data_IF_032807934002
#
_entry.id   IF_032807934002
#
_cell.length_a   1.000
_cell.length_b   1.000
_cell.length_c   1.000
_cell.angle_alpha   90.00
_cell.angle_beta   90.00
_cell.angle_gamma   90.00
#
_symmetry.space_group_name_H-M   'P 1'
#
loop_
_entity.id
_entity.type
_entity.pdbx_description
1 polymer ?
#
# COMPACT_ATOMS: atom_id res chain seq x y z
N UNK A 1 19.00 -31.60 2.65
CA UNK A 1 19.92 -30.41 1.76
C UNK A 1 18.77 -29.98 0.53
N UNK A 2 18.50 -28.85 0.91
CA UNK A 2 17.18 -28.09 0.05
C UNK A 2 18.50 -27.20 -0.80
N UNK A 3 19.61 -27.54 -1.85
CA UNK A 3 20.15 -26.21 -2.56
C UNK A 3 18.84 -25.51 -3.36
N UNK A 4 17.64 -25.03 -3.32
CA UNK A 4 17.39 -23.76 -3.84
C UNK A 4 18.13 -22.58 -3.33
N UNK A 5 18.08 -21.18 -4.17
CA UNK A 5 18.65 -20.41 -3.43
C UNK A 5 17.64 -19.81 -2.43
N UNK A 6 18.64 -19.96 -0.70
CA UNK A 6 17.57 -19.79 0.08
C UNK A 6 18.15 -18.41 0.26
N UNK A 7 17.09 -17.59 0.36
CA UNK A 7 17.22 -15.81 0.67
C UNK A 7 16.50 -15.62 1.67
N UNK A 8 16.57 -14.83 2.44
CA UNK A 8 15.62 -14.34 3.11
C UNK A 8 14.87 -13.48 2.94
N UNK A 9 13.45 -13.25 2.89
CA UNK A 9 11.73 -13.24 2.21
C UNK A 9 11.86 -11.13 2.03
N UNK A 10 12.29 -11.16 3.53
CA UNK A 10 12.40 -9.63 3.46
C UNK A 10 13.93 -8.97 4.21
N UNK A 11 13.94 -7.40 4.40
CA UNK A 11 14.91 -7.28 5.16
C UNK A 11 15.31 -7.22 6.70
N UNK A 12 14.06 -7.50 6.96
CA UNK A 12 13.36 -8.04 9.07
C UNK A 12 14.19 -9.91 9.45
N UNK A 13 13.42 -10.51 8.10
CA UNK A 13 13.57 -11.90 8.53
C UNK A 13 15.53 -11.93 8.22
N UNK A 14 15.97 -11.11 6.84
CA UNK A 14 17.83 -11.30 7.00
C UNK A 14 18.42 -10.06 8.24
N UNK A 15 17.77 -9.62 8.90
CA UNK A 15 18.28 -9.04 10.32
C UNK A 15 18.00 -10.11 11.49
N UNK A 16 17.04 -10.73 11.09
CA UNK A 16 16.27 -11.89 12.66
C UNK A 16 17.62 -12.99 11.90
N UNK A 17 17.70 -13.62 10.66
CA UNK A 17 18.73 -14.45 10.61
C UNK A 17 20.34 -14.52 11.11
N UNK A 18 20.83 -13.00 10.37
CA UNK A 18 21.93 -12.61 11.17
C UNK A 18 22.32 -12.39 12.50
N UNK A 19 21.09 -11.73 13.26
CA UNK A 19 21.12 -11.71 14.96
C UNK A 19 20.90 -12.98 15.41
N UNK A 20 20.13 -13.94 15.17
CA UNK A 20 20.05 -15.43 15.45
C UNK A 20 21.44 -16.07 15.04
N UNK A 21 22.27 -15.80 14.15
CA UNK A 21 23.21 -16.89 13.61
C UNK A 21 24.67 -16.24 14.43
N UNK A 22 24.80 -14.96 15.18
CA UNK A 22 25.49 -14.53 16.01
C UNK A 22 24.93 -14.81 17.50
N UNK A 23 23.74 -15.20 17.55
CA UNK A 23 23.21 -15.28 19.42
C UNK A 23 22.95 -13.61 20.18
N UNK A 24 22.92 -12.64 18.84
CA UNK A 24 23.17 -11.53 19.29
C UNK A 24 21.52 -10.97 19.86
N UNK A 25 20.66 -11.31 21.08
CA UNK A 25 19.38 -10.42 21.31
C UNK A 25 19.27 -9.35 20.89
N UNK A 26 20.29 -8.07 21.16
CA UNK A 26 20.09 -6.91 20.90
C UNK A 26 19.84 -6.35 20.04
N UNK A 27 20.63 -7.06 18.77
CA UNK A 27 19.87 -6.98 17.25
C UNK A 27 18.72 -7.68 17.00
N UNK A 28 18.26 -8.55 17.60
CA UNK A 28 17.19 -9.21 17.06
C UNK A 28 15.85 -8.32 17.51
N UNK A 29 16.11 -7.79 18.87
CA UNK A 29 15.14 -7.09 19.09
C UNK A 29 14.82 -5.40 18.71
N UNK A 30 15.94 -5.02 18.28
CA UNK A 30 15.77 -3.50 17.41
C UNK A 30 15.07 -3.67 16.16
N UNK A 31 15.33 -5.42 15.35
CA UNK A 31 15.03 -5.61 13.95
C UNK A 31 13.58 -5.75 14.86
N UNK A 32 13.19 -6.13 15.67
CA UNK A 32 11.84 -6.52 15.62
C UNK A 32 10.96 -5.08 16.22
N UNK A 33 11.58 -4.42 17.04
CA UNK A 33 11.48 -2.79 17.59
C UNK A 33 10.64 -2.03 16.50
N UNK A 34 10.93 -2.54 15.06
CA UNK A 34 10.82 -1.68 13.97
C UNK A 34 9.81 -2.84 13.02
N UNK A 35 9.14 -3.70 13.53
CA UNK A 35 8.65 -4.49 12.66
C UNK A 35 6.97 -4.35 13.35
N UNK A 36 6.25 -4.55 12.11
CA UNK A 36 4.78 -5.60 12.04
C UNK A 36 4.98 -6.28 12.79
N UNK A 37 4.38 -7.13 13.14
CA UNK A 37 4.53 -8.68 14.16
C UNK A 37 2.56 -8.82 14.46
N UNK A 38 2.35 -10.27 13.80
CA UNK A 38 1.04 -10.53 13.47
C UNK A 38 0.85 -11.78 14.03
N UNK A 39 -0.29 -11.66 15.12
CA UNK A 39 -0.51 -13.08 15.88
C UNK A 39 -1.98 -13.62 14.95
N UNK A 40 -1.56 -14.75 14.76
CA UNK A 40 -3.20 -15.77 13.79
C UNK A 40 -3.92 -15.65 15.38
N UNK A 41 -5.32 -15.63 14.60
CA UNK A 41 -6.58 -15.59 15.26
C UNK A 41 -7.49 -17.17 14.29
N UNK A 42 -8.46 -17.23 14.71
CA UNK A 42 -9.77 -17.58 13.84
C UNK A 42 -10.59 -16.84 13.71
N UNK A 43 -10.65 -16.59 12.48
CA UNK A 43 -11.61 -15.51 11.65
C UNK A 43 -13.38 -15.44 12.97
N UNK A 44 -13.87 -17.00 13.39
CA UNK A 44 -14.97 -16.80 13.73
C UNK A 44 -14.91 -15.84 15.73
N UNK A 45 -13.53 -16.09 15.76
CA UNK A 45 -13.36 -14.93 16.76
C UNK A 45 -12.92 -13.48 16.79
N UNK A 46 -12.24 -13.11 15.53
CA UNK A 46 -11.87 -11.67 14.98
C UNK A 46 -13.30 -11.18 14.47
N UNK A 47 -14.43 -11.92 14.27
CA UNK A 47 -15.79 -11.56 14.07
C UNK A 47 -16.52 -11.54 14.76
N UNK A 48 -16.23 -11.68 15.73
CA UNK A 48 -16.84 -11.53 16.99
C UNK A 48 -16.47 -9.96 17.62
N UNK A 49 -17.93 -8.96 17.47
CA UNK A 49 -18.28 -7.98 17.83
C UNK A 49 -17.62 -8.04 19.58
N UNK A 50 -16.81 -6.79 20.06
CA UNK A 50 -16.17 -6.71 21.31
C UNK A 50 -15.30 -7.99 21.88
N UNK A 51 -15.47 -8.84 21.01
CA UNK A 51 -14.51 -10.18 21.74
C UNK A 51 -12.94 -9.73 21.12
N UNK A 52 -12.10 -10.31 22.23
CA UNK A 52 -10.18 -10.05 21.82
C UNK A 52 -10.00 -11.01 22.26
N UNK A 53 -9.67 -11.91 21.43
CA UNK A 53 -9.05 -13.43 21.51
C UNK A 53 -7.93 -13.42 22.27
N UNK A 54 -7.73 -14.55 23.47
CA UNK A 54 -6.53 -14.08 24.50
C UNK A 54 -4.89 -14.87 23.25
N UNK A 55 -4.14 -14.16 23.31
CA UNK A 55 -2.49 -14.42 22.77
C UNK A 55 -2.51 -16.09 22.80
N UNK A 56 -2.71 -16.64 21.56
CA UNK A 56 -2.56 -17.79 21.35
C UNK A 56 -0.99 -18.75 21.87
N UNK A 57 -1.45 -19.90 22.85
CA UNK A 57 0.29 -19.95 23.35
C UNK A 57 -0.12 -21.40 22.67
N UNK A 58 0.94 -22.25 23.09
CA UNK A 58 1.75 -23.58 22.38
C UNK A 58 2.73 -23.95 23.14
N UNK A 59 3.08 -25.09 23.01
CA UNK A 59 4.05 -25.77 24.08
C UNK A 59 4.75 -25.97 22.52
N UNK A 60 5.88 -25.30 23.19
CA UNK A 60 7.29 -25.89 22.31
C UNK A 60 8.06 -27.16 23.21
N UNK A 61 7.99 -28.08 22.56
CA UNK A 61 8.14 -29.84 22.87
C UNK A 61 9.89 -29.24 22.91
N UNK A 62 10.41 -28.73 22.01
CA UNK A 62 12.10 -29.22 21.71
C UNK A 62 12.27 -28.59 23.25
N UNK A 63 12.33 -26.96 23.69
CA UNK A 63 12.70 -25.85 24.52
C UNK A 63 11.66 -26.65 25.95
N UNK A 64 10.55 -27.47 25.70
CA UNK A 64 9.95 -27.90 27.38
C UNK A 64 9.57 -26.52 27.91
N UNK A 65 8.94 -25.50 26.82
CA UNK A 65 8.48 -24.45 27.60
C UNK A 65 7.16 -24.15 26.80
N UNK A 66 6.29 -23.00 27.12
CA UNK A 66 4.99 -22.11 26.50
C UNK A 66 5.57 -20.91 26.17
N UNK A 67 5.25 -21.04 24.78
CA UNK A 67 5.43 -20.03 23.58
C UNK A 67 3.95 -19.44 23.20
N UNK A 68 4.08 -17.91 22.93
CA UNK A 68 3.43 -17.59 22.00
C UNK A 68 3.97 -16.97 20.11
N UNK A 69 3.39 -18.03 20.09
CA UNK A 69 3.72 -17.58 18.00
C UNK A 69 3.52 -15.95 17.49
N UNK A 70 4.48 -15.78 16.80
CA UNK A 70 4.24 -14.30 16.12
C UNK A 70 5.29 -14.45 15.08
N UNK A 71 4.38 -13.99 13.71
CA UNK A 71 4.65 -13.60 12.59
C UNK A 71 5.03 -12.34 12.33
N UNK A 72 6.32 -12.36 11.16
CA UNK A 72 6.88 -11.03 10.56
C UNK A 72 6.05 -11.45 9.43
N UNK A 73 6.04 -9.90 8.46
CA UNK A 73 5.04 -9.84 7.56
C UNK A 73 5.64 -10.82 6.00
N UNK A 74 7.15 -11.39 6.19
CA UNK A 74 7.99 -11.82 5.12
C UNK A 74 7.84 -13.49 5.55
N UNK A 75 6.90 -13.54 6.83
CA UNK A 75 6.47 -15.22 7.04
C UNK A 75 5.51 -15.95 7.16
N UNK A 76 3.95 -14.91 6.72
CA UNK A 76 3.04 -15.37 6.98
C UNK A 76 2.79 -16.28 6.18
N UNK A 77 1.83 -17.24 6.18
CA UNK A 77 1.88 -18.53 5.49
C UNK A 77 0.51 -18.34 4.03
N UNK A 78 0.34 -19.16 3.34
CA UNK A 78 -0.39 -18.69 2.50
C UNK A 78 -1.76 -18.44 3.03
N UNK A 79 -3.04 -17.94 2.47
CA UNK A 79 -3.97 -17.14 2.65
C UNK A 79 -5.08 -18.89 2.93
N UNK A 80 -6.02 -18.16 4.11
CA UNK A 80 -7.19 -19.42 4.41
C UNK A 80 -8.15 -18.62 4.49
N UNK A 81 -9.42 -19.44 4.21
CA UNK A 81 -10.76 -18.72 4.85
C UNK A 81 -11.08 -18.44 6.07
N UNK A 82 -10.61 -19.47 7.06
CA UNK A 82 -11.28 -19.67 8.92
C UNK A 82 -10.41 -18.82 9.12
N UNK A 83 -8.70 -18.80 8.86
CA UNK A 83 -7.86 -17.69 9.59
C UNK A 83 -7.18 -16.88 9.15
N UNK A 84 -7.26 -15.65 10.10
CA UNK A 84 -6.21 -14.21 9.82
C UNK A 84 -5.75 -13.91 10.93
N UNK A 85 -5.33 -12.78 10.59
CA UNK A 85 -3.87 -11.76 11.15
C UNK A 85 -4.52 -10.70 11.58
N UNK A 86 -3.78 -10.28 13.20
CA UNK A 86 -4.19 -9.11 13.56
C UNK A 86 -2.74 -8.61 13.49
N UNK A 87 -2.28 -7.22 13.49
CA UNK A 87 -0.56 -6.70 13.70
C UNK A 87 -0.97 -6.13 14.94
N UNK A 88 0.33 -6.13 15.60
CA UNK A 88 0.65 -5.67 16.90
C UNK A 88 2.48 -5.75 16.46
N UNK A 89 2.87 -4.87 17.81
CA UNK A 89 4.42 -4.38 17.81
C UNK A 89 4.89 -5.24 19.34
N UNK A 90 6.15 -5.10 18.97
CA UNK A 90 6.82 -5.38 20.28
C UNK A 90 6.47 -4.82 21.75
N UNK A 91 6.15 -3.33 21.79
CA UNK A 91 5.66 -2.59 22.44
C UNK A 91 3.98 -3.08 23.14
N UNK A 92 3.20 -3.15 22.25
CA UNK A 92 2.13 -3.83 22.45
C UNK A 92 1.50 -5.00 22.98
N UNK A 93 2.78 -5.84 22.68
CA UNK A 93 2.54 -7.58 23.25
C UNK A 93 3.49 -7.01 24.66
N UNK A 94 4.40 -6.47 24.84
CA UNK A 94 4.82 -6.43 26.22
C UNK A 94 3.87 -5.78 27.03
N UNK A 95 3.04 -4.77 26.82
CA UNK A 95 1.73 -4.19 27.69
C UNK A 95 0.67 -5.11 27.77
N UNK A 96 0.03 -6.27 27.06
CA UNK A 96 -0.83 -7.52 26.97
C UNK A 96 -0.31 -8.59 27.40
N UNK A 97 0.57 -8.70 27.92
CA UNK A 97 1.12 -10.40 27.73
C UNK A 97 0.80 -10.57 29.32
N UNK A 98 0.02 -11.65 28.93
CA UNK A 98 -0.41 -12.84 29.41
C UNK A 98 0.21 -13.67 30.98
N UNK A 99 1.51 -13.95 30.21
CA UNK A 99 1.93 -14.73 31.97
C UNK A 99 3.66 -14.77 31.39
N UNK A 100 4.43 -14.06 32.29
CA UNK A 100 5.76 -13.90 32.93
C UNK A 100 6.69 -15.20 32.77
N UNK A 101 6.36 -15.97 32.36
CA UNK A 101 6.59 -17.77 32.27
C UNK A 101 6.99 -17.69 30.92
N UNK A 102 5.90 -17.29 29.92
CA UNK A 102 6.15 -17.66 28.71
C UNK A 102 6.64 -16.70 27.79
N UNK A 103 7.16 -17.39 26.72
CA UNK A 103 8.12 -16.53 25.88
C UNK A 103 7.06 -16.31 24.44
N UNK A 104 7.71 -15.51 23.84
CA UNK A 104 7.77 -14.63 22.85
C UNK A 104 8.50 -15.65 21.63
N UNK A 105 8.08 -16.37 20.90
CA UNK A 105 8.44 -16.96 19.78
C UNK A 105 8.31 -16.28 18.38
N UNK A 106 8.97 -15.49 17.55
CA UNK A 106 8.88 -14.86 16.77
C UNK A 106 9.63 -16.02 15.26
N UNK A 107 8.47 -16.12 14.17
CA UNK A 107 8.85 -17.06 12.99
C UNK A 107 9.18 -18.50 13.64
N UNK A 108 8.60 -19.15 14.48
CA UNK A 108 9.02 -20.30 15.40
C UNK A 108 8.98 -21.14 14.11
N UNK A 109 9.81 -22.45 13.88
CA UNK A 109 9.87 -23.48 13.39
C UNK A 109 10.71 -23.04 12.19
N UNK A 110 11.07 -21.79 11.79
CA UNK A 110 11.90 -21.25 10.75
C UNK A 110 13.57 -20.85 10.71
N UNK A 111 14.59 -20.34 9.92
CA UNK A 111 15.56 -20.08 9.97
C UNK A 111 16.09 -18.20 10.50
N UNK A 112 14.85 -18.16 10.67
CA UNK A 112 14.50 -16.12 11.11
C UNK A 112 13.80 -16.34 11.97
N UNK A 113 13.91 -17.45 12.82
CA UNK A 113 12.92 -17.53 14.16
C UNK A 113 14.24 -16.82 15.05
N UNK A 114 13.44 -16.16 16.57
CA UNK A 114 13.89 -15.70 17.59
C UNK A 114 12.32 -16.24 18.65
N UNK A 115 13.28 -16.33 19.63
CA UNK A 115 13.02 -16.49 20.99
C UNK A 115 13.19 -15.75 22.14
N UNK A 116 12.69 -14.84 22.73
CA UNK A 116 12.54 -14.02 23.54
C UNK A 116 11.84 -14.44 24.62
N UNK A 117 12.19 -13.89 25.95
CA UNK A 117 11.75 -14.51 27.43
C UNK A 117 11.10 -13.06 27.58
N UNK A 118 9.67 -13.41 28.32
CA UNK A 118 9.05 -12.48 28.78
C UNK A 118 8.83 -12.06 30.11
N UNK A 119 9.81 -11.94 31.03
CA UNK A 119 9.95 -11.84 32.65
C UNK A 119 9.51 -10.12 32.34
N UNK A 120 8.92 -9.70 33.48
CA UNK A 120 8.51 -8.32 33.67
C UNK A 120 10.33 -7.30 33.29
N UNK A 121 11.53 -7.87 33.36
CA UNK A 121 12.34 -6.78 32.93
C UNK A 121 12.58 -6.94 31.66
N UNK A 122 12.31 -8.23 31.25
CA UNK A 122 12.75 -8.65 29.62
C UNK A 122 11.32 -7.37 28.75
N UNK A 123 9.90 -7.88 29.42
CA UNK A 123 9.00 -6.85 28.76
C UNK A 123 9.69 -5.60 28.33
N UNK A 124 10.28 -4.99 29.39
CA UNK A 124 10.67 -3.18 29.45
C UNK A 124 11.47 -3.25 28.45
N UNK A 125 12.78 -4.06 27.84
CA UNK A 125 13.66 -4.06 26.97
C UNK A 125 12.98 -3.97 25.69
N UNK A 126 11.86 -4.54 25.61
CA UNK A 126 10.72 -5.35 24.58
C UNK A 126 9.86 -3.34 24.14
N UNK A 127 9.17 -3.00 25.33
CA UNK A 127 8.61 -1.83 25.17
C UNK A 127 10.25 -0.46 24.88
N UNK A 128 11.46 -0.51 25.03
CA UNK A 128 11.82 0.35 24.78
C UNK A 128 12.79 -0.04 23.54
N UNK A 129 12.74 -1.09 22.77
CA UNK A 129 12.78 -1.37 21.39
C UNK A 129 11.64 -0.92 20.66
N UNK A 130 10.88 -1.16 21.06
CA UNK A 130 9.36 -0.47 20.24
C UNK A 130 9.55 0.64 20.29
N UNK A 131 10.00 1.87 21.34
CA UNK A 131 10.08 3.40 21.44
C UNK A 131 11.49 3.79 20.64
N UNK A 132 12.80 3.08 20.54
CA UNK A 132 13.39 3.32 20.02
C UNK A 132 13.64 3.29 18.36
N UNK A 133 12.86 2.44 18.49
CA UNK A 133 12.41 1.74 16.28
C UNK A 133 11.63 2.51 16.12
N UNK A 134 10.78 3.54 16.67
CA UNK A 134 9.70 4.53 16.17
C UNK A 134 8.61 3.79 15.75
N UNK A 135 8.24 2.35 15.98
CA UNK A 135 6.77 1.33 15.37
C UNK A 135 7.96 0.98 13.54
N UNK A 136 6.51 0.60 13.19
CA UNK A 136 6.76 0.13 11.76
C UNK A 136 6.44 1.54 10.87
N UNK A 137 8.00 1.54 10.17
CA UNK A 137 7.99 2.54 9.19
C UNK A 137 7.18 3.11 8.04
N UNK A 138 7.17 3.89 8.28
CA UNK A 138 5.94 4.94 6.75
C UNK A 138 7.04 5.10 5.69
N UNK A 139 6.17 5.13 4.43
CA UNK A 139 7.20 5.25 3.36
C UNK A 139 8.43 5.22 2.98
N UNK A 140 8.22 3.74 2.76
CA UNK A 140 9.42 2.82 2.97
C UNK A 140 8.91 1.90 1.67
N UNK A 141 9.66 1.42 0.41
CA UNK A 141 9.80 0.47 -0.46
C UNK A 141 10.13 -0.73 0.80
N UNK A 142 9.52 -1.95 0.28
CA UNK A 142 9.25 -3.33 0.66
C UNK A 142 8.79 -4.50 -0.20
N UNK A 143 9.78 -4.83 -0.69
CA UNK A 143 9.99 -6.20 -1.36
C UNK A 143 10.01 -7.44 -0.68
N UNK A 144 8.80 -8.77 -1.06
CA UNK A 144 9.08 -9.92 -0.96
C UNK A 144 9.60 -10.45 -1.63
N UNK A 145 10.44 -11.17 -1.27
CA UNK A 145 11.91 -11.97 -2.45
C UNK A 145 10.83 -13.01 -3.05
N UNK A 146 9.91 -13.28 -2.70
CA UNK A 146 8.72 -14.97 -2.53
C UNK A 146 7.44 -14.29 -3.28
N UNK A 147 7.58 -13.16 -3.35
CA UNK A 147 6.29 -13.11 -4.16
C UNK A 147 6.18 -12.58 -5.67
N UNK A 148 5.52 -11.90 -6.64
CA UNK A 148 5.67 -11.89 -8.18
C UNK A 148 6.83 -10.86 -8.16
N UNK A 149 7.81 -10.66 -8.89
CA UNK A 149 8.69 -9.90 -9.50
C UNK A 149 8.79 -9.85 -11.08
N UNK A 150 7.60 -10.23 -11.52
CA UNK A 150 7.87 -10.56 -13.22
C UNK A 150 6.73 -10.62 -13.46
N UNK A 151 6.06 -10.35 -14.36
CA UNK A 151 4.79 -10.70 -15.38
C UNK A 151 3.65 -10.22 -15.28
N UNK A 152 2.30 -10.66 -15.27
CA UNK A 152 1.44 -9.42 -15.35
C UNK A 152 1.12 -9.38 -13.77
N UNK A 153 1.15 -9.95 -13.46
CA UNK A 153 0.77 -10.13 -11.73
C UNK A 153 1.72 -9.00 -11.13
N UNK A 154 3.18 -8.91 -11.57
CA UNK A 154 3.43 -7.98 -10.70
C UNK A 154 3.39 -7.01 -10.87
N UNK A 155 3.43 -6.94 -12.62
CA UNK A 155 2.93 -5.19 -13.06
C UNK A 155 1.83 -4.46 -12.66
N UNK A 156 0.21 -5.84 -12.29
CA UNK A 156 -0.29 -5.03 -11.61
C UNK A 156 -0.07 -4.96 -10.05
N UNK A 157 0.23 -5.68 -9.31
CA UNK A 157 0.33 -5.40 -7.90
C UNK A 157 1.46 -4.07 -8.30
N UNK A 158 1.95 -3.61 -8.94
CA UNK A 158 3.00 -2.26 -9.05
C UNK A 158 2.16 -1.20 -9.23
N UNK A 159 0.96 -1.36 -9.66
CA UNK A 159 0.03 -0.21 -9.89
C UNK A 159 -0.35 0.56 -8.79
N UNK A 160 -0.39 -0.76 -7.67
CA UNK A 160 -0.84 -0.32 -6.30
C UNK A 160 -0.05 0.75 -5.27
N UNK A 161 1.36 0.34 -5.85
CA UNK A 161 2.85 0.68 -5.29
C UNK A 161 2.56 1.53 -4.04
N UNK A 162 2.30 3.09 -4.61
CA UNK A 162 2.03 3.99 -3.79
C UNK A 162 1.65 4.10 -2.59
N UNK A 163 0.37 3.35 -2.46
CA UNK A 163 -0.34 3.15 -0.95
C UNK A 163 0.71 2.50 -0.06
N UNK A 164 1.25 1.29 -0.76
CA UNK A 164 2.22 0.17 0.33
C UNK A 164 3.62 1.14 0.14
N UNK A 165 4.09 1.73 -0.38
CA UNK A 165 5.31 2.55 -0.29
C UNK A 165 4.80 4.14 1.10
N UNK A 166 3.61 4.33 1.00
CA UNK A 166 3.36 5.28 1.87
C UNK A 166 3.00 4.98 3.51
N UNK A 167 2.19 3.61 3.24
CA UNK A 167 1.74 2.84 4.21
C UNK A 167 3.44 1.69 5.26
N UNK A 168 4.37 2.14 4.37
CA UNK A 168 5.96 0.61 4.60
C UNK A 168 5.14 -0.73 4.47
N UNK A 169 4.10 -0.74 3.69
CA UNK A 169 3.32 -2.23 3.25
C UNK A 169 4.81 -2.94 2.08
N UNK A 170 4.56 -4.49 1.79
CA UNK A 170 4.72 -5.09 0.94
C UNK A 170 4.30 -4.70 -0.10
N UNK A 171 4.82 -4.59 -1.25
CA UNK A 171 4.30 -3.92 -2.51
C UNK A 171 3.59 -5.17 -3.52
N UNK A 172 4.86 -6.35 -3.42
CA UNK A 172 4.43 -7.59 -4.34
C UNK A 172 3.41 -8.71 -3.87
N UNK A 173 3.04 -8.50 -2.70
CA UNK A 173 2.15 -9.28 -2.02
C UNK A 173 1.00 -9.47 -2.30
N UNK A 174 0.41 -10.74 -2.15
CA UNK A 174 -0.79 -11.46 -2.66
C UNK A 174 -1.38 -12.64 -1.91
N UNK A 175 -1.88 -12.28 -0.62
CA UNK A 175 -1.14 -13.16 0.56
C UNK A 175 -2.44 -13.19 1.27
N UNK A 176 -2.42 -13.56 2.96
CA UNK A 176 -3.25 -13.70 3.85
C UNK A 176 -4.40 -12.39 3.89
N UNK A 177 -2.58 -11.35 3.82
CA UNK A 177 -3.48 -10.10 4.34
C UNK A 177 -3.11 -8.91 3.54
N UNK A 178 -3.63 -8.07 3.85
CA UNK A 178 -2.75 -6.37 3.25
C UNK A 178 -2.24 -5.48 4.33
N UNK A 179 -3.12 -4.79 5.22
CA UNK A 179 -1.94 -4.41 6.40
C UNK A 179 -2.29 -5.45 7.70
N UNK A 180 -3.96 -5.69 8.12
CA UNK A 180 -4.34 -7.02 8.87
C UNK A 180 -5.88 -7.24 8.73
N UNK A 181 -6.10 -8.35 9.34
CA UNK A 181 -7.88 -8.46 9.07
C UNK A 181 -8.72 -6.94 9.90
N UNK A 182 -8.42 -7.05 11.08
CA UNK A 182 -9.38 -5.82 11.19
C UNK A 182 -9.25 -4.26 10.67
N UNK A 183 -7.99 -3.79 10.08
CA UNK A 183 -7.64 -2.56 9.82
C UNK A 183 -8.29 -3.03 8.20
N UNK A 184 -7.78 -4.07 7.35
CA UNK A 184 -8.40 -4.49 5.85
C UNK A 184 -9.99 -4.50 5.83
N UNK A 185 -10.42 -5.11 6.48
CA UNK A 185 -11.97 -4.88 6.59
C UNK A 185 -12.10 -3.35 7.19
N UNK A 186 -11.86 -2.71 8.12
CA UNK A 186 -12.46 -0.91 8.86
C UNK A 186 -11.81 0.13 7.22
N UNK A 187 -11.35 -0.52 6.73
CA UNK A 187 -10.83 0.05 5.21
C UNK A 187 -11.84 0.14 4.72
N UNK A 188 -12.33 -1.19 3.83
CA UNK A 188 -12.81 -2.06 3.54
C UNK A 188 -14.45 -1.08 3.14
N UNK A 189 -15.47 -0.38 4.62
CA UNK A 189 -15.86 -0.35 5.25
C UNK A 189 -16.20 1.03 5.08
N UNK A 190 -14.78 1.93 5.31
CA UNK A 190 -14.72 3.05 4.91
C UNK A 190 -13.40 3.39 4.75
N UNK A 191 -12.76 4.16 3.90
CA UNK A 191 -13.70 5.12 2.85
C UNK A 191 -14.33 4.65 2.16
N UNK A 192 -14.47 2.85 1.50
CA UNK A 192 -14.82 2.30 0.36
C UNK A 192 -16.41 2.05 0.34
N UNK A 193 -16.86 2.15 1.42
CA UNK A 193 -18.38 1.57 1.72
C UNK A 193 -18.61 0.24 1.08
N UNK A 194 -17.43 -0.66 1.30
CA UNK A 194 -17.62 -2.36 0.86
C UNK A 194 -18.20 -2.88 2.40
N UNK A 195 -18.90 -3.55 2.27
CA UNK A 195 -19.45 -4.57 3.22
C UNK A 195 -19.30 -6.07 3.01
N UNK A 196 -19.32 -6.51 1.43
CA UNK A 196 -19.38 -7.75 1.66
C UNK A 196 -18.58 -7.90 0.04
N UNK A 197 -18.41 -8.93 -0.56
CA UNK A 197 -17.75 -9.51 -1.73
C UNK A 197 -19.51 -9.10 -3.14
N UNK A 198 -20.43 -8.43 -3.08
CA UNK A 198 -20.96 -7.41 -4.37
C UNK A 198 -20.38 -6.36 -4.14
N UNK A 199 -20.37 -5.61 -3.10
CA UNK A 199 -19.74 -4.22 -2.83
C UNK A 199 -18.16 -4.43 -3.48
N UNK A 200 -17.78 -5.03 -2.97
CA UNK A 200 -16.20 -5.30 -3.87
C UNK A 200 -15.96 -4.84 -4.90
N UNK A 201 -16.69 -5.77 -5.96
CA UNK A 201 -17.35 -6.14 -7.32
C UNK A 201 -17.96 -4.99 -8.06
N UNK A 202 -18.79 -4.42 -7.12
CA UNK A 202 -19.08 -2.78 -8.06
C UNK A 202 -18.27 -1.87 -7.62
N UNK A 203 -17.99 -1.65 -6.44
CA UNK A 203 -16.01 -0.79 -6.45
C UNK A 203 -15.29 -1.03 -7.29
N UNK A 204 -15.26 -2.16 -7.25
CA UNK A 204 -13.78 -2.66 -8.55
C UNK A 204 -14.38 -2.12 -9.91
N UNK A 205 -15.13 -1.97 -10.51
CA UNK A 205 -15.58 -1.83 -11.73
C UNK A 205 -15.73 -0.26 -12.11
N UNK A 206 -16.42 0.32 -10.46
CA UNK A 206 -16.25 1.82 -10.80
C UNK A 206 -14.57 2.13 -10.98
N UNK A 207 -13.63 1.93 -10.02
CA UNK A 207 -12.61 2.39 -10.08
C UNK A 207 -11.69 1.92 -11.27
N UNK A 208 -12.04 0.95 -12.23
CA UNK A 208 -11.84 0.35 -13.86
C UNK A 208 -11.93 1.25 -14.39
N UNK A 209 -12.89 1.69 -14.13
CA UNK A 209 -14.08 2.57 -14.86
C UNK A 209 -13.46 4.17 -14.68
N UNK A 210 -12.86 4.32 -13.79
CA UNK A 210 -11.81 6.04 -13.74
C UNK A 210 -12.79 7.00 -13.06
N UNK A 211 -13.89 6.42 -12.35
CA UNK A 211 -14.67 7.51 -11.59
C UNK A 211 -14.99 7.79 -10.49
N UNK A 212 -13.97 7.59 -9.22
CA UNK A 212 -13.72 8.15 -8.01
C UNK A 212 -13.09 9.98 -8.12
N UNK A 213 -12.12 10.40 -9.24
CA UNK A 213 -11.19 11.51 -8.87
C UNK A 213 -12.41 12.58 -9.60
N UNK A 214 -13.79 12.06 -9.86
CA UNK A 214 -15.02 12.77 -10.92
C UNK A 214 -15.10 12.81 -12.44
N UNK A 215 -15.85 13.09 -12.95
CA UNK A 215 -16.06 13.12 -14.40
C UNK A 215 -15.28 14.70 -14.47
N UNK A 216 -15.41 15.91 -14.17
CA UNK A 216 -15.05 17.18 -14.24
C UNK A 216 -13.45 17.17 -14.45
N UNK A 217 -12.76 16.91 -13.62
CA UNK A 217 -10.96 16.51 -13.71
C UNK A 217 -10.76 16.20 -15.19
N UNK A 218 -10.91 14.87 -15.23
CA UNK A 218 -10.36 14.12 -16.30
C UNK A 218 -11.41 14.88 -17.52
N UNK A 219 -12.45 15.67 -17.62
CA UNK A 219 -13.21 16.07 -18.44
C UNK A 219 -11.71 17.42 -19.40
N UNK A 220 -11.28 18.27 -17.91
CA UNK A 220 -10.10 19.18 -18.20
C UNK A 220 -9.17 19.22 -18.67
N UNK A 221 -8.64 17.92 -18.35
CA UNK A 221 -7.39 17.45 -18.96
C UNK A 221 -7.79 16.79 -20.18
N UNK A 222 -8.64 15.91 -20.68
CA UNK A 222 -8.85 15.34 -21.70
C UNK A 222 -9.18 16.79 -23.00
N UNK A 223 -9.67 17.58 -22.26
CA UNK A 223 -9.37 18.94 -23.34
C UNK A 223 -7.98 19.37 -23.33
N UNK A 224 -7.35 19.20 -22.72
CA UNK A 224 -6.00 20.05 -22.85
C UNK A 224 -5.06 18.59 -23.64
N UNK A 225 -6.01 17.83 -23.73
CA UNK A 225 -5.43 16.65 -24.97
C UNK A 225 -5.41 16.49 -26.41
N UNK A 226 -7.15 17.29 -26.36
CA UNK A 226 -7.79 17.38 -27.53
C UNK A 226 -7.38 18.68 -28.38
N UNK A 227 -7.10 19.50 -27.59
CA UNK A 227 -6.41 20.91 -27.73
C UNK A 227 -4.90 20.77 -28.35
N UNK A 228 -4.00 20.15 -27.78
CA UNK A 228 -2.48 19.79 -27.89
C UNK A 228 -2.40 19.04 -29.46
N UNK A 229 -3.42 17.83 -29.49
CA UNK A 229 -3.68 17.13 -30.46
C UNK A 229 -3.72 17.75 -32.18
N UNK A 230 -5.07 18.65 -31.61
CA UNK A 230 -5.26 20.19 -33.02
C UNK A 230 -4.27 20.93 -33.39
N UNK A 231 -3.62 21.26 -32.38
CA UNK A 231 -2.47 22.59 -32.55
C UNK A 231 -1.65 22.05 -32.79
N UNK A 232 -1.12 20.83 -32.80
CA UNK A 232 0.48 19.99 -32.94
C UNK A 232 1.38 20.56 -31.68
N UNK A 233 1.14 21.38 -31.03
CA UNK A 233 2.00 21.81 -29.72
C UNK A 233 1.20 21.58 -28.83
N UNK A 234 1.39 22.10 -27.19
CA UNK A 234 1.06 22.25 -26.32
C UNK A 234 0.18 23.59 -26.06
N UNK A 235 -0.90 23.65 -25.39
CA UNK A 235 -1.64 24.83 -25.53
C UNK A 235 -0.98 25.69 -24.62
N UNK A 236 -0.85 27.31 -24.65
CA UNK A 236 -0.77 27.75 -23.85
C UNK A 236 -2.06 27.67 -22.47
N UNK A 237 -1.83 28.52 -21.30
CA UNK A 237 -3.10 28.41 -20.25
C UNK A 237 -4.06 29.07 -20.46
N UNK A 238 -4.21 30.40 -21.23
CA UNK A 238 -5.23 31.18 -21.63
C UNK A 238 -5.62 30.23 -22.74
N UNK A 239 -5.34 29.55 -23.82
CA UNK A 239 -6.46 28.77 -24.33
C UNK A 239 -6.75 27.75 -23.89
N UNK A 240 -6.44 26.72 -23.11
CA UNK A 240 -6.34 25.93 -22.10
C UNK A 240 -7.66 26.17 -21.42
N UNK A 241 -7.69 27.56 -20.57
CA UNK A 241 -8.89 27.95 -19.95
C UNK A 241 -10.10 28.35 -20.56
N UNK A 242 -9.87 29.04 -21.48
CA UNK A 242 -11.03 30.01 -23.00
C UNK A 242 -11.54 28.75 -23.36
N UNK A 243 -11.12 27.28 -23.76
CA UNK A 243 -11.77 26.33 -24.09
C UNK A 243 -12.68 25.12 -23.31
N UNK A 244 -11.91 25.37 -22.06
CA UNK A 244 -12.75 24.83 -20.49
C UNK A 244 -13.81 25.90 -20.14
N UNK A 245 -14.31 26.59 -20.40
CA UNK A 245 -15.15 28.00 -20.26
C UNK A 245 -16.06 27.38 -21.06
N UNK A 246 -15.59 27.74 -22.58
CA UNK A 246 -16.66 27.72 -23.55
C UNK A 246 -17.52 26.23 -23.85
N UNK A 247 -16.31 25.26 -22.69
CA UNK A 247 -17.27 24.13 -23.54
C UNK A 247 -18.14 23.83 -21.98
N UNK A 248 -18.19 24.43 -20.73
CA UNK A 248 -18.87 24.08 -19.78
C UNK A 248 -20.19 24.95 -19.74
N UNK A 249 -19.92 26.73 -20.47
CA UNK A 249 -20.68 27.19 -20.67
C UNK A 249 -22.02 26.51 -21.27
N UNK A 250 -21.49 25.78 -22.27
CA UNK A 250 -22.76 25.75 -23.25
C UNK A 250 -23.86 24.43 -23.05
N UNK A 251 -23.00 23.51 -21.82
CA UNK A 251 -23.41 22.11 -21.47
C UNK A 251 -23.93 22.54 -19.54
N UNK A 252 -23.82 23.19 -18.88
CA UNK A 252 -24.26 23.51 -17.69
C UNK A 252 -24.87 24.78 -17.21
N UNK A 253 -26.35 24.52 -17.15
CA UNK A 253 -27.16 25.47 -16.86
C UNK A 253 -27.63 26.03 -16.20
N UNK A 254 -26.44 25.36 -14.76
CA UNK A 254 -26.29 25.89 -13.33
C UNK A 254 -25.07 26.41 -13.01
N UNK A 255 -24.07 26.55 -13.61
CA UNK A 255 -22.57 27.41 -13.27
C UNK A 255 -21.86 25.97 -12.34
N UNK A 256 -22.11 25.04 -11.75
CA UNK A 256 -21.63 24.55 -10.82
C UNK A 256 -20.30 23.40 -11.55
N UNK A 257 -20.69 22.68 -12.72
CA UNK A 257 -19.33 22.12 -13.12
C UNK A 257 -18.22 23.59 -13.77
N UNK A 258 -18.82 24.46 -14.05
CA UNK A 258 -18.09 25.58 -14.75
C UNK A 258 -16.83 25.95 -14.20
N UNK A 259 -17.71 26.23 -12.12
CA UNK A 259 -17.06 26.47 -11.35
C UNK A 259 -16.14 25.55 -10.53
N UNK A 260 -16.46 24.29 -10.37
CA UNK A 260 -15.27 22.94 -10.63
C UNK A 260 -14.60 22.96 -11.38
N UNK A 261 -14.63 23.29 -12.96
CA UNK A 261 -13.62 22.97 -13.57
C UNK A 261 -12.68 23.62 -13.91
N UNK A 262 -12.65 25.56 -13.54
CA UNK A 262 -11.92 26.55 -12.92
C UNK A 262 -11.25 26.41 -11.89
N UNK A 263 -11.71 25.63 -11.03
CA UNK A 263 -10.97 25.05 -9.68
C UNK A 263 -10.08 24.28 -9.74
N UNK A 264 -10.04 22.80 -10.54
CA UNK A 264 -9.15 22.49 -11.14
C UNK A 264 -8.20 22.22 -11.77
N UNK A 265 -8.37 23.36 -13.03
CA UNK A 265 -7.31 23.97 -13.96
C UNK A 265 -6.55 24.80 -12.67
N UNK A 266 -7.04 25.77 -12.48
CA UNK A 266 -5.70 26.32 -11.05
C UNK A 266 -5.33 25.57 -10.77
N UNK A 267 -5.41 24.13 -9.50
CA UNK A 267 -4.89 23.21 -9.17
C UNK A 267 -3.77 22.54 -9.84
N UNK A 268 -4.27 22.05 -10.87
CA UNK A 268 -3.43 21.73 -11.86
C UNK A 268 -2.15 22.34 -12.26
N UNK A 269 -2.42 23.78 -12.95
CA UNK A 269 -1.48 24.36 -13.28
C UNK A 269 -0.53 24.51 -12.16
N UNK A 270 -0.94 24.45 -10.58
CA UNK A 270 -0.13 25.33 -9.97
C UNK A 270 0.83 24.25 -9.37
N UNK A 271 0.54 22.69 -9.14
CA UNK A 271 1.21 21.33 -8.99
C UNK A 271 2.04 20.82 -10.05
N UNK A 272 1.90 21.22 -10.94
CA UNK A 272 2.71 21.11 -12.41
C UNK A 272 3.58 22.05 -12.59
N UNK A 273 3.18 23.42 -11.88
CA UNK A 273 4.40 24.04 -11.64
C UNK A 273 5.33 24.03 -10.47
N UNK A 274 5.00 23.26 -9.68
CA UNK A 274 5.67 23.01 -8.59
C UNK A 274 6.90 21.74 -8.59
N UNK A 275 5.88 20.85 -9.69
CA UNK A 275 6.91 19.59 -10.39
C UNK A 275 7.54 19.88 -10.81
N UNK A 276 7.92 20.99 -11.64
CA UNK A 276 8.66 21.56 -12.67
C UNK A 276 9.84 21.79 -12.06
N UNK A 277 9.62 23.52 -11.01
CA UNK A 277 10.52 23.61 -9.81
C UNK A 277 11.04 22.31 -9.20
N UNK A 278 10.23 21.32 -8.41
CA UNK A 278 11.27 19.80 -8.41
C UNK A 278 12.03 19.28 -9.10
N UNK A 279 11.54 19.31 -10.15
CA UNK A 279 12.11 18.32 -11.33
C UNK A 279 11.85 17.01 -11.57
N UNK A 280 10.17 17.02 -11.25
CA UNK A 280 9.78 16.33 -11.32
C UNK A 280 9.08 15.90 -12.66
N UNK A 281 8.29 17.12 -13.35
CA UNK A 281 8.44 17.10 -14.50
C UNK A 281 9.34 17.99 -15.58
N UNK A 282 9.19 17.75 -16.63
CA UNK A 282 9.85 18.11 -17.59
C UNK A 282 9.64 19.92 -17.73
N UNK A 283 10.19 20.58 -18.57
CA UNK A 283 9.85 21.75 -18.63
C UNK A 283 8.38 22.45 -19.68
N UNK A 284 8.60 21.22 -20.89
CA UNK A 284 7.47 20.87 -21.57
C UNK A 284 6.42 19.99 -21.43
N UNK A 285 6.74 18.93 -19.94
CA UNK A 285 6.17 18.28 -19.64
C UNK A 285 4.37 18.66 -19.03
N UNK A 286 3.40 17.18 -19.00
CA UNK A 286 2.17 17.85 -18.80
C UNK A 286 1.68 16.47 -17.96
N UNK A 287 0.47 16.37 -17.46
CA UNK A 287 -0.07 15.31 -16.73
C UNK A 287 -1.51 15.30 -17.64
N UNK A 288 -2.12 14.31 -18.30
CA UNK A 288 -3.20 14.57 -19.73
C UNK A 288 -4.13 13.75 -19.11
N UNK A 289 -3.95 12.66 -17.76
CA UNK A 289 -5.31 12.27 -17.14
C UNK A 289 -5.14 11.57 -15.55
N UNK A 290 -5.65 11.70 -14.40
CA UNK A 290 -5.64 11.45 -13.38
C UNK A 290 -5.87 9.64 -12.91
N UNK A 291 -6.15 8.93 -13.91
CA UNK A 291 -6.69 7.51 -13.85
C UNK A 291 -5.45 6.71 -13.27
N UNK A 292 -4.40 7.05 -13.06
CA UNK A 292 -3.58 6.64 -12.26
C UNK A 292 -3.89 6.04 -10.74
N UNK A 293 -4.69 6.94 -10.31
CA UNK A 293 -5.40 7.01 -9.01
C UNK A 293 -6.48 6.14 -9.14
N UNK A 294 -7.29 6.12 -9.74
CA UNK A 294 -8.22 4.69 -9.49
C UNK A 294 -7.49 3.50 -9.66
N UNK A 295 -6.77 3.36 -10.61
CA UNK A 295 -6.07 2.19 -11.03
C UNK A 295 -5.31 1.57 -10.20
N UNK A 296 -4.50 2.53 -9.16
CA UNK A 296 -4.21 2.14 -8.61
C UNK A 296 -4.55 2.08 -7.21
N UNK A 297 -5.09 2.81 -6.67
CA UNK A 297 -6.77 2.33 -5.81
C UNK A 297 -7.66 1.22 -5.91
N UNK A 298 -7.82 0.67 -6.89
CA UNK A 298 -8.55 -0.65 -7.11
C UNK A 298 -7.14 -1.76 -6.68
N UNK A 299 -6.40 -1.47 -7.33
CA UNK A 299 -5.37 -2.61 -6.67
C UNK A 299 -5.20 -2.79 -5.73
N UNK A 300 -5.18 -1.82 -4.70
CA UNK A 300 -5.81 -1.68 -2.84
C UNK A 300 -7.11 -2.21 -2.29
N UNK A 301 -7.60 -1.81 -3.73
CA UNK A 301 -9.57 -2.33 -3.03
C UNK A 301 -9.15 -4.02 -2.78
N UNK A 302 -8.75 -4.47 -4.13
CA UNK A 302 -8.49 -5.90 -4.37
C UNK A 302 -8.18 -6.42 -3.41
N UNK A 303 -6.57 -5.88 -2.66
CA UNK A 303 -5.90 -6.31 -1.75
C UNK A 303 -6.94 -6.86 -0.68
N UNK A 304 -6.86 -5.77 0.17
CA UNK A 304 -7.80 -5.56 0.96
C UNK A 304 -9.51 -6.53 0.90
N UNK A 305 -9.89 -6.68 -0.23
CA UNK A 305 -11.13 -7.54 -0.06
C UNK A 305 -10.31 -9.12 0.10
N UNK A 306 -9.35 -9.46 -0.38
CA UNK A 306 -8.55 -10.76 -0.06
C UNK A 306 -7.94 -10.96 1.44
N UNK A 307 -7.71 -9.88 2.30
CA UNK A 307 -7.50 -9.71 3.68
C UNK A 307 -8.79 -9.90 4.18
N UNK A 308 -9.44 -9.35 3.82
CA UNK A 308 -10.94 -9.19 4.65
C UNK A 308 -12.16 -10.55 4.15
N UNK A 309 -11.80 -11.61 3.15
CA UNK A 309 -12.27 -12.50 2.83
C UNK A 309 -13.41 -12.43 1.92
N UNK A 310 -13.58 -11.18 1.38
CA UNK A 310 -14.77 -10.87 -0.12
C UNK A 310 -14.46 -11.24 -0.71
N UNK A 311 -12.94 -11.72 -1.01
CA UNK A 311 -13.09 -12.91 -2.50
C UNK A 311 -11.55 -13.83 -2.09
N UNK A 312 -11.68 -14.96 -3.01
CA UNK A 312 -10.33 -15.93 -2.73
C UNK A 312 -9.10 -15.39 -3.49
N UNK A 313 -8.05 -16.09 -3.55
CA UNK A 313 -6.93 -15.84 -4.48
C UNK A 313 -7.45 -15.63 -5.77
N UNK A 314 -7.86 -16.70 -6.26
CA UNK A 314 -7.87 -16.50 -7.52
C UNK A 314 -8.63 -15.63 -8.43
N UNK A 315 -10.37 -15.48 -7.65
CA UNK A 315 -10.30 -13.90 -7.93
C UNK A 315 -9.53 -12.78 -7.89
N UNK A 316 -8.88 -12.71 -6.74
CA UNK A 316 -7.94 -11.77 -6.27
C UNK A 316 -7.31 -11.45 -7.52
N UNK A 317 -6.70 -12.74 -8.00
CA UNK A 317 -5.44 -12.32 -9.09
C UNK A 317 -6.36 -11.68 -10.93
N UNK A 318 -7.38 -12.79 -10.38
CA UNK A 318 -7.88 -11.68 -11.88
C UNK A 318 -8.50 -10.90 -11.91
N UNK A 319 -8.87 -10.46 -10.84
CA UNK A 319 -9.18 -8.91 -10.47
C UNK A 319 -8.32 -8.01 -11.06
N UNK A 320 -7.02 -8.09 -10.27
CA UNK A 320 -5.28 -7.71 -10.56
C UNK A 320 -4.93 -7.33 -12.37
N UNK A 321 -5.49 -8.33 -13.12
CA UNK A 321 -5.51 -8.84 -14.16
C UNK A 321 -6.24 -7.74 -15.21
N UNK A 322 -7.40 -7.99 -14.75
CA UNK A 322 -8.70 -6.58 -15.38
C UNK A 322 -8.20 -5.32 -15.18
N UNK A 323 -7.66 -4.64 -14.12
CA UNK A 323 -7.05 -3.16 -13.98
C UNK A 323 -6.18 -3.02 -15.30
N UNK A 324 -4.77 -4.18 -15.13
CA UNK A 324 -3.70 -4.19 -16.06
C UNK A 324 -4.16 -3.06 -17.15
N UNK A 325 -4.97 -3.79 -18.04
CA UNK A 325 -5.04 -3.34 -19.65
C UNK A 325 -5.59 -1.51 -19.61
N UNK A 326 -6.72 -1.23 -18.99
CA UNK A 326 -7.40 0.27 -18.87
C UNK A 326 -5.82 0.82 -18.60
N UNK A 327 -4.66 0.75 -17.46
CA UNK A 327 -4.00 1.43 -16.94
C UNK A 327 -2.59 1.63 -18.20
N UNK A 328 -2.57 0.45 -18.82
CA UNK A 328 -1.66 0.68 -19.96
C UNK A 328 -2.30 1.45 -20.81
N UNK A 329 -3.95 1.38 -21.45
CA UNK A 329 -4.01 2.10 -22.42
C UNK A 329 -4.16 3.59 -21.87
N UNK A 330 -3.97 4.22 -20.48
CA UNK A 330 -3.90 5.45 -20.16
C UNK A 330 -2.48 6.29 -19.80
N UNK A 331 -1.62 5.36 -20.02
CA UNK A 331 0.20 5.77 -19.43
C UNK A 331 1.32 5.19 -20.94
N UNK A 332 2.20 5.53 -21.03
CA UNK A 332 3.16 4.91 -21.87
C UNK A 332 4.55 4.41 -21.14
N UNK A 333 4.62 4.80 -19.80
CA UNK A 333 5.51 4.80 -18.63
C UNK A 333 5.17 4.71 -17.04
N UNK A 334 5.70 4.26 -16.27
CA UNK A 334 5.72 4.23 -14.83
C UNK A 334 6.21 5.62 -14.67
N UNK A 335 6.84 6.56 -15.05
CA UNK A 335 6.98 8.19 -14.12
C UNK A 335 5.83 8.77 -14.68
N UNK A 336 5.30 8.10 -16.08
CA UNK A 336 3.86 9.05 -16.23
C UNK A 336 2.80 8.78 -15.52
N UNK A 337 2.74 7.37 -14.99
CA UNK A 337 1.47 6.46 -13.90
C UNK A 337 1.90 7.12 -13.13
N UNK A 338 3.36 7.39 -12.36
CA UNK A 338 3.21 7.79 -11.16
C UNK A 338 3.04 9.79 -10.76
N UNK A 339 3.39 9.99 -11.71
CA UNK A 339 2.93 11.83 -12.08
C UNK A 339 1.52 11.88 -11.99
N UNK A 340 0.63 10.96 -12.62
CA UNK A 340 -0.73 10.63 -12.73
C UNK A 340 -1.39 10.82 -10.95
N UNK A 341 -0.87 9.66 -10.36
CA UNK A 341 -1.10 9.63 -9.24
C UNK A 341 -1.12 10.37 -8.06
N UNK A 342 -0.01 10.93 -8.38
CA UNK A 342 0.79 11.95 -7.36
C UNK A 342 -0.16 13.59 -7.49
N UNK A 343 -0.40 13.47 -8.74
CA UNK A 343 -1.06 15.01 -9.29
C UNK A 343 -2.26 15.00 -8.69
N UNK A 344 -2.86 13.95 -8.66
CA UNK A 344 -4.65 12.82 -8.53
C UNK A 344 -4.82 12.99 -7.00
N UNK A 345 -3.78 12.81 -6.29
CA UNK A 345 -3.97 12.32 -4.84
C UNK A 345 -3.84 13.82 -3.80
N UNK A 346 -3.05 14.78 -4.78
CA UNK A 346 -2.95 15.95 -4.40
C UNK A 346 -3.96 16.97 -4.22
N UNK A 347 -4.80 16.77 -5.62
CA UNK A 347 -6.04 17.49 -5.70
C UNK A 347 -7.07 16.93 -5.22
N UNK A 348 -7.51 15.61 -4.98
CA UNK A 348 -8.32 14.68 -4.02
C UNK A 348 -8.66 15.52 -2.23
N UNK A 349 -7.02 15.59 -2.03
CA UNK A 349 -7.07 15.68 -0.48
C UNK A 349 -6.72 17.52 -0.38
N UNK A 350 -6.77 18.26 -1.56
CA UNK A 350 -6.51 19.75 -1.17
C UNK A 350 -7.83 20.34 -0.30
N UNK A 351 -7.25 20.82 0.47
CA UNK A 351 -8.07 21.84 1.72
C UNK A 351 -6.62 23.12 2.08
N UNK A 352 -6.27 22.95 0.86
CA UNK A 352 -5.33 24.48 0.86
C UNK A 352 -3.85 24.25 0.35
N UNK A 353 -3.65 22.94 -0.01
CA UNK A 353 -1.97 22.99 -0.76
C UNK A 353 -0.64 22.78 0.89
N UNK A 354 -1.56 21.33 1.69
CA UNK A 354 -0.43 21.32 3.01
C UNK A 354 0.45 20.59 2.67
N UNK A 355 1.75 21.46 2.92
CA UNK A 355 2.76 21.12 2.75
C UNK A 355 3.52 19.91 2.61
N UNK A 356 2.92 19.01 4.14
CA UNK A 356 3.79 17.89 4.79
C UNK A 356 2.83 16.73 3.67
N UNK A 357 1.64 16.98 2.94
CA UNK A 357 1.40 16.01 2.33
C UNK A 357 2.04 16.12 0.60
N UNK A 358 2.47 17.53 0.02
CA UNK A 358 2.92 17.53 -0.81
C UNK A 358 4.48 16.68 -1.02
N UNK A 359 4.96 16.96 0.39
CA UNK A 359 6.30 16.25 0.46
C UNK A 359 6.09 14.67 0.74
N UNK A 360 5.59 14.21 1.45
CA UNK A 360 4.76 12.86 1.35
C UNK A 360 4.64 12.37 0.41
N UNK A 361 3.65 13.21 -0.46
CA UNK A 361 3.82 12.60 -2.08
C UNK A 361 4.82 12.51 -3.19
N UNK A 362 5.65 13.70 -2.94
CA UNK A 362 6.78 13.47 -3.95
C UNK A 362 8.06 12.72 -3.17
N UNK A 363 7.90 12.18 -2.03
CA UNK A 363 9.03 11.39 -1.33
C UNK A 363 8.50 10.06 -1.78
N UNK A 364 7.44 9.43 -1.93
CA UNK A 364 6.66 8.52 -2.64
C UNK A 364 7.27 8.38 -4.38
N UNK A 365 6.51 8.96 -5.42
CA UNK A 365 7.12 9.15 -5.98
C UNK A 365 8.66 9.15 -6.18
N UNK A 366 9.36 9.45 -5.62
CA UNK A 366 10.79 9.66 -6.24
C UNK A 366 11.20 7.83 -5.56
N UNK A 367 11.06 7.51 -4.55
CA UNK A 367 11.10 6.46 -4.15
C UNK A 367 10.71 5.09 -5.65
N UNK A 368 9.53 5.19 -5.79
CA UNK A 368 9.25 4.88 -7.02
C UNK A 368 9.90 4.56 -8.43
N UNK A 369 9.82 6.09 -8.39
CA UNK A 369 10.66 6.39 -10.21
C UNK A 369 12.26 6.23 -9.89
N UNK A 370 13.05 6.51 -8.71
CA UNK A 370 14.22 6.51 -8.30
C UNK A 370 15.11 5.24 -7.66
N UNK A 371 14.02 4.13 -6.69
CA UNK A 371 15.25 3.28 -6.20
C UNK A 371 15.37 2.23 -6.92
N UNK A 372 16.41 2.15 -7.01
CA UNK A 372 16.68 0.67 -7.85
C UNK A 372 16.41 -0.76 -7.84
N UNK A 373 15.77 -0.96 -6.89
CA UNK A 373 14.74 -1.78 -6.11
C UNK A 373 13.42 -1.59 -6.19
N UNK A 374 13.41 0.06 -6.61
CA UNK A 374 11.67 -0.54 -7.33
C UNK A 374 10.98 -1.01 -8.35
N UNK A 375 10.12 -1.23 -8.69
CA UNK A 375 8.84 -2.11 -9.47
C UNK A 375 9.04 -1.28 -10.51
N UNK A 376 9.36 -0.13 -10.35
CA UNK A 376 9.11 1.05 -11.61
C UNK A 376 10.75 0.66 -12.37
N UNK A 377 11.76 0.23 -11.77
CA UNK A 377 12.55 0.23 -12.34
C UNK A 377 13.11 -1.14 -12.79
N UNK A 378 12.31 -2.06 -12.48
CA UNK A 378 12.73 -3.66 -12.55
C UNK A 378 11.65 -4.12 -13.20
N UNK A 379 10.28 -3.53 -13.60
CA UNK A 379 9.03 -4.41 -14.42
C UNK A 379 8.85 -3.14 -15.55
N UNK A 380 9.21 -3.83 -16.83
CA UNK A 380 8.56 -3.33 -17.73
C UNK A 380 7.30 -2.77 -17.82
N UNK A 381 7.23 -1.14 -18.24
CA UNK A 381 5.83 -0.75 -18.62
C UNK A 381 5.37 -1.63 -19.90
N UNK A 382 5.57 -1.70 -20.98
CA UNK A 382 5.45 -2.49 -22.18
C UNK A 382 5.91 -3.80 -22.00
#
# INVERSE_FOLDING_TARGET
>A
MITGNWAPPTHTERLLYEAGTRGDRAAALDALGRTRLYVLQARVHADAPGHTPPLPARRDKAARRTVVPVLTEGMLPAWHPDWVFEQTTLARLAAAWPNDRWWLAVNPDTPFGAALPARAADRRTWEEAGIRGGGPARLRLLTHAGGPLHGPVAHALALGAHLAVLNGLVWNGLGAQYEDYPTDVARLRRPWAVHHRADFRDKLRTLIATRLVGRVPEAVLGMRRRLAARLGHPPTDAQWASMVTVNFERDDPYGEDLAEAERFLRRITHYEERFRADGLLAPDGRIDTLAAFDHGRAVNVVRLALGARYCDPQEAEQSLLRILEPARQAYDSWEAFSLGYLLARLIHFDEGDPEPMYRESVAVHRILTQDPSSPYRNIPWS
#
